data_IF_379111985694
#
_entry.id   IF_379111985694
#
_cell.length_a   1.000
_cell.length_b   1.000
_cell.length_c   1.000
_cell.angle_alpha   90.00
_cell.angle_beta   90.00
_cell.angle_gamma   90.00
#
_symmetry.space_group_name_H-M   'P 1'
#
loop_
_entity.id
_entity.type
_entity.pdbx_description
1 polymer ?
#
# COMPACT_ATOMS: atom_id res chain seq x y z
N UNK A 1 -16.22 4.72 -65.90
CA UNK A 1 -16.11 5.76 -64.82
C UNK A 1 -16.61 5.68 -63.72
N UNK A 2 -17.58 4.94 -63.41
CA UNK A 2 -18.27 4.24 -61.70
C UNK A 2 -17.60 3.47 -60.94
N UNK A 3 -16.92 2.20 -61.92
CA UNK A 3 -15.61 1.24 -61.29
C UNK A 3 -15.10 2.02 -60.64
N UNK A 4 -13.88 2.78 -61.27
CA UNK A 4 -12.91 3.60 -60.90
C UNK A 4 -13.28 4.35 -59.06
N UNK A 5 -14.50 5.06 -59.06
CA UNK A 5 -15.22 5.58 -58.34
C UNK A 5 -15.35 5.00 -56.88
N UNK A 6 -16.08 3.49 -57.18
CA UNK A 6 -15.99 2.43 -56.09
C UNK A 6 -14.86 2.40 -55.64
N UNK A 7 -13.94 1.89 -56.11
CA UNK A 7 -12.68 1.20 -55.78
C UNK A 7 -11.86 2.05 -54.98
N UNK A 8 -11.88 3.60 -55.57
CA UNK A 8 -11.05 4.81 -54.81
C UNK A 8 -12.13 4.70 -53.16
N UNK A 9 -13.36 4.78 -53.34
CA UNK A 9 -14.05 5.43 -51.92
C UNK A 9 -13.59 4.32 -51.01
N UNK A 10 -13.81 2.42 -51.92
CA UNK A 10 -13.35 1.39 -51.11
C UNK A 10 -11.98 1.50 -50.16
N UNK A 11 -10.96 2.11 -51.00
CA UNK A 11 -9.85 1.84 -50.30
C UNK A 11 -10.00 3.13 -49.42
N UNK A 12 -10.30 4.38 -49.76
CA UNK A 12 -10.20 5.01 -48.65
C UNK A 12 -11.01 4.79 -47.13
N UNK A 13 -12.34 3.86 -47.16
CA UNK A 13 -12.69 3.85 -46.12
C UNK A 13 -11.44 2.35 -45.55
N UNK A 14 -11.31 1.94 -46.44
CA UNK A 14 -10.14 1.00 -45.59
C UNK A 14 -9.00 1.90 -44.69
N UNK A 15 -8.30 2.57 -45.21
CA UNK A 15 -7.38 3.54 -44.80
C UNK A 15 -7.85 4.36 -43.77
N UNK A 16 -9.15 4.97 -43.58
CA UNK A 16 -9.89 5.45 -42.54
C UNK A 16 -9.85 4.32 -41.21
N UNK A 17 -10.18 3.11 -41.24
CA UNK A 17 -10.86 2.02 -40.45
C UNK A 17 -9.21 1.81 -40.21
N UNK A 18 -8.14 1.82 -40.75
CA UNK A 18 -6.66 1.81 -40.22
C UNK A 18 -6.25 2.71 -39.69
N UNK A 19 -6.18 3.98 -39.77
CA UNK A 19 -5.82 5.00 -39.17
C UNK A 19 -6.82 5.45 -37.47
N UNK A 20 -7.88 4.91 -37.59
CA UNK A 20 -8.91 4.93 -36.32
C UNK A 20 -8.11 3.98 -35.59
N UNK A 21 -8.17 2.70 -36.08
CA UNK A 21 -7.30 1.55 -35.18
C UNK A 21 -5.93 1.72 -34.56
N UNK A 22 -5.12 2.56 -35.35
CA UNK A 22 -3.50 2.43 -35.00
C UNK A 22 -3.62 4.08 -34.06
N UNK A 23 -4.85 4.91 -34.02
CA UNK A 23 -4.84 5.73 -32.94
C UNK A 23 -5.29 5.09 -31.62
N UNK A 24 -6.47 4.19 -31.59
CA UNK A 24 -6.50 3.68 -30.89
C UNK A 24 -5.60 2.46 -29.47
N UNK A 25 -4.80 1.57 -30.36
CA UNK A 25 -3.83 0.63 -30.20
C UNK A 25 -2.76 1.73 -29.51
N UNK A 26 -2.09 2.97 -29.96
CA UNK A 26 -1.44 4.11 -29.19
C UNK A 26 -2.10 4.58 -28.10
N UNK A 27 -3.58 5.13 -27.63
CA UNK A 27 -3.99 5.32 -26.43
C UNK A 27 -3.87 4.14 -25.71
N UNK A 28 -4.57 2.82 -26.02
CA UNK A 28 -4.07 1.59 -25.06
C UNK A 28 -2.95 1.46 -24.48
N UNK A 29 -1.80 1.49 -25.40
CA UNK A 29 -0.17 1.35 -24.66
C UNK A 29 0.17 2.56 -23.77
N UNK A 30 -0.33 3.66 -24.14
CA UNK A 30 0.17 4.91 -22.92
C UNK A 30 -0.99 4.89 -22.01
N UNK A 31 -2.49 3.75 -21.89
CA UNK A 31 -2.94 3.34 -20.87
C UNK A 31 -2.29 2.72 -20.20
N UNK A 32 -1.83 1.37 -20.62
CA UNK A 32 -0.94 0.55 -20.05
C UNK A 32 0.23 1.04 -19.00
N UNK A 33 1.20 1.94 -19.92
CA UNK A 33 2.08 2.61 -20.02
C UNK A 33 1.85 3.32 -18.48
N UNK A 34 0.66 3.76 -18.22
CA UNK A 34 0.62 4.88 -17.25
C UNK A 34 0.20 3.90 -15.81
N UNK A 35 -0.77 3.21 -16.27
CA UNK A 35 -0.91 2.15 -15.32
C UNK A 35 -0.11 1.17 -14.16
N UNK A 36 0.94 0.40 -15.54
CA UNK A 36 2.09 0.37 -14.56
C UNK A 36 2.85 1.56 -13.85
N UNK A 37 3.18 2.37 -13.96
CA UNK A 37 3.85 3.52 -13.58
C UNK A 37 3.10 3.71 -12.32
N UNK A 38 1.84 3.79 -12.13
CA UNK A 38 0.95 4.10 -10.90
C UNK A 38 0.66 3.23 -9.95
N UNK A 39 0.68 1.77 -10.41
CA UNK A 39 1.04 0.62 -9.64
C UNK A 39 2.39 0.69 -9.06
N UNK A 40 3.05 1.02 -9.94
CA UNK A 40 4.99 1.04 -9.24
C UNK A 40 4.77 2.04 -8.06
N UNK A 41 4.54 3.23 -8.34
CA UNK A 41 4.12 4.50 -7.74
C UNK A 41 3.44 4.25 -6.27
N UNK A 42 2.40 3.47 -6.30
CA UNK A 42 1.61 3.25 -5.52
C UNK A 42 2.10 1.65 -4.13
N UNK A 43 2.59 1.12 -4.53
CA UNK A 43 3.70 -0.37 -4.25
C UNK A 43 4.67 0.37 -3.29
N UNK A 44 5.52 1.41 -4.30
CA UNK A 44 6.70 1.99 -3.46
C UNK A 44 6.30 3.07 -2.46
N UNK A 45 5.04 3.90 -2.64
CA UNK A 45 4.97 5.01 -1.59
C UNK A 45 4.54 4.07 -0.02
N UNK A 46 3.62 3.08 -0.51
CA UNK A 46 2.98 2.07 0.64
C UNK A 46 4.24 1.19 1.37
N UNK A 47 5.80 1.08 0.62
CA UNK A 47 6.28 0.34 1.43
C UNK A 47 7.71 1.01 1.94
N UNK A 48 7.75 2.19 1.43
CA UNK A 48 8.49 3.01 2.24
C UNK A 48 8.17 4.33 3.16
N UNK A 49 6.87 4.61 3.23
CA UNK A 49 6.71 5.13 4.82
C UNK A 49 6.37 4.66 6.01
N UNK A 50 5.81 3.16 5.40
CA UNK A 50 5.25 2.25 6.55
C UNK A 50 6.51 1.37 7.24
N UNK A 51 7.20 1.10 6.15
CA UNK A 51 8.20 0.39 6.94
C UNK A 51 9.27 0.98 7.78
N UNK A 52 9.81 2.29 7.27
CA UNK A 52 10.64 3.45 7.81
C UNK A 52 9.77 3.17 9.18
N UNK A 53 8.56 3.93 9.34
CA UNK A 53 7.54 3.90 10.44
C UNK A 53 7.82 3.14 11.84
N UNK A 54 7.71 1.80 11.05
CA UNK A 54 7.52 0.31 11.83
C UNK A 54 9.14 0.27 12.61
N UNK A 55 9.88 0.56 11.77
CA UNK A 55 11.41 0.62 12.47
C UNK A 55 11.61 1.45 13.50
N UNK A 56 11.40 2.82 13.40
CA UNK A 56 11.35 3.67 14.38
C UNK A 56 10.59 3.31 15.53
N UNK A 57 9.50 2.88 15.53
CA UNK A 57 8.58 2.32 16.87
C UNK A 57 9.52 1.11 17.20
N UNK A 58 9.72 0.28 16.67
CA UNK A 58 10.47 -0.88 17.02
C UNK A 58 11.95 -0.16 18.17
N UNK A 59 12.18 0.06 17.12
CA UNK A 59 13.65 1.17 17.78
C UNK A 59 13.15 2.40 19.64
N UNK A 60 11.85 2.54 19.15
CA UNK A 60 11.58 3.41 20.51
C UNK A 60 11.00 2.38 21.24
N UNK A 61 10.39 1.15 21.08
CA UNK A 61 9.94 0.26 21.83
C UNK A 61 11.45 -0.36 22.40
N UNK A 62 12.25 -1.10 21.99
CA UNK A 62 13.15 -1.35 22.54
C UNK A 62 13.97 -0.51 23.78
N UNK A 63 14.28 0.86 23.70
CA UNK A 63 14.58 2.00 24.54
C UNK A 63 13.86 1.79 25.58
N UNK A 64 12.62 1.93 25.27
CA UNK A 64 12.01 2.23 26.50
C UNK A 64 11.91 0.28 27.49
N UNK A 65 11.93 -0.69 26.53
CA UNK A 65 11.86 -1.92 27.22
C UNK A 65 13.11 -2.79 27.11
N UNK A 66 14.17 -2.65 27.37
CA UNK A 66 15.26 -3.25 27.74
C UNK A 66 15.44 -4.74 28.16
N UNK A 67 14.40 -4.75 29.07
CA UNK A 67 13.95 -6.41 29.56
C UNK A 67 13.47 -7.25 28.36
N UNK A 68 12.77 -6.60 27.59
CA UNK A 68 12.17 -6.81 26.13
C UNK A 68 13.41 -7.20 25.22
N UNK A 69 14.15 -6.49 25.04
CA UNK A 69 14.96 -6.47 23.89
C UNK A 69 16.06 -7.64 23.92
N UNK A 70 16.51 -8.24 25.67
CA UNK A 70 17.33 -9.04 26.06
C UNK A 70 16.84 -10.39 25.76
N UNK A 71 15.58 -10.61 26.12
CA UNK A 71 14.46 -11.67 25.96
C UNK A 71 14.58 -11.72 24.40
N UNK A 72 14.60 -11.14 23.35
CA UNK A 72 14.42 -11.19 22.08
C UNK A 72 15.99 -11.47 21.63
N UNK A 73 16.86 -11.23 21.94
CA UNK A 73 18.20 -10.83 21.41
C UNK A 73 18.47 -13.01 22.04
N UNK A 74 18.00 -13.10 23.36
CA UNK A 74 18.26 -14.54 23.60
C UNK A 74 17.70 -15.86 22.72
N UNK A 75 16.56 -15.82 22.25
CA UNK A 75 15.86 -16.13 21.67
C UNK A 75 16.54 -16.35 19.94
N UNK A 76 17.51 -15.08 19.73
CA UNK A 76 17.57 -15.15 18.28
C UNK A 76 18.94 -15.77 18.38
N UNK A 77 20.19 -15.69 19.69
CA UNK A 77 21.19 -16.11 19.57
C UNK A 77 21.03 -18.01 20.13
N UNK A 78 19.86 -18.47 20.78
CA UNK A 78 19.34 -19.31 20.76
C UNK A 78 19.04 -20.29 19.28
N UNK A 79 18.39 -19.52 18.19
CA UNK A 79 18.11 -19.94 17.00
C UNK A 79 19.01 -19.96 16.00
N UNK A 80 20.27 -19.13 16.02
CA UNK A 80 21.26 -19.22 15.39
C UNK A 80 22.40 -19.88 15.72
N UNK A 81 22.40 -20.94 15.54
CA UNK A 81 23.79 -21.97 15.86
C UNK A 81 24.92 -22.07 15.07
N UNK A 82 25.90 -21.14 15.57
CA UNK A 82 27.08 -20.31 14.42
C UNK A 82 26.77 -19.34 13.42
N UNK A 83 27.79 -19.23 12.63
CA UNK A 83 27.68 -17.86 12.25
C UNK A 83 26.78 -17.92 10.70
N UNK A 84 25.71 -18.85 10.60
CA UNK A 84 24.74 -18.50 9.97
C UNK A 84 23.74 -17.02 10.25
N UNK A 85 23.30 -16.54 9.52
CA UNK A 85 22.34 -15.05 8.79
C UNK A 85 21.34 -15.84 8.61
N UNK A 86 19.94 -15.38 9.50
CA UNK A 86 18.79 -15.97 9.68
C UNK A 86 18.12 -15.49 7.89
N UNK A 87 17.79 -17.11 7.84
CA UNK A 87 17.05 -17.43 6.26
C UNK A 87 15.59 -17.40 6.33
N UNK A 88 14.90 -17.24 6.07
CA UNK A 88 12.92 -16.91 6.05
C UNK A 88 12.75 -17.99 6.61
N UNK A 89 13.13 -19.33 6.49
CA UNK A 89 12.45 -20.47 7.14
C UNK A 89 12.96 -20.36 8.48
N UNK A 90 13.93 -19.90 9.45
CA UNK A 90 14.08 -19.66 10.57
C UNK A 90 12.91 -18.82 11.44
N UNK A 91 12.42 -18.29 10.38
CA UNK A 91 11.09 -17.57 11.33
C UNK A 91 10.17 -18.56 12.55
N UNK A 92 10.69 -19.86 12.20
CA UNK A 92 9.27 -20.23 12.80
C UNK A 92 9.86 -21.34 13.56
N UNK A 93 11.18 -20.83 14.31
CA UNK A 93 12.11 -21.21 15.39
C UNK A 93 11.82 -19.82 16.33
N UNK A 94 11.56 -18.95 15.91
CA UNK A 94 11.71 -17.72 16.53
C UNK A 94 10.41 -16.73 17.13
N UNK A 95 9.51 -17.59 18.01
CA UNK A 95 7.86 -17.02 18.12
C UNK A 95 7.97 -15.68 18.68
N UNK A 96 8.84 -15.76 20.25
CA UNK A 96 8.98 -14.15 20.72
C UNK A 96 9.13 -13.09 19.78
N UNK A 97 10.27 -13.08 18.87
CA UNK A 97 10.44 -12.30 17.79
C UNK A 97 9.16 -12.15 16.96
N UNK A 98 8.60 -13.44 16.67
CA UNK A 98 7.39 -12.96 15.38
C UNK A 98 6.18 -12.23 16.65
N UNK A 99 5.69 -12.83 17.81
CA UNK A 99 5.12 -12.17 18.48
C UNK A 99 5.08 -10.86 18.91
N UNK A 100 6.42 -10.23 19.12
CA UNK A 100 6.96 -8.95 19.01
C UNK A 100 6.52 -7.92 17.81
N UNK A 101 6.46 -8.43 16.80
CA UNK A 101 6.60 -7.85 15.40
C UNK A 101 5.21 -7.94 15.11
N UNK A 102 4.54 -8.84 15.46
CA UNK A 102 2.69 -8.71 15.45
C UNK A 102 2.19 -7.29 16.33
N UNK A 103 3.04 -7.45 17.68
CA UNK A 103 2.48 -6.60 18.62
C UNK A 103 2.71 -5.04 17.83
N UNK A 104 3.73 -4.79 17.27
CA UNK A 104 4.33 -3.41 16.48
C UNK A 104 3.39 -3.09 15.50
N UNK A 105 3.02 -4.01 14.85
CA UNK A 105 1.87 -3.95 13.88
C UNK A 105 0.68 -3.40 14.07
N UNK A 106 0.29 -4.43 15.28
CA UNK A 106 -1.23 -4.47 15.83
C UNK A 106 -1.02 -2.81 16.36
N UNK A 107 -0.11 -2.35 17.23
CA UNK A 107 0.12 -0.48 17.62
C UNK A 107 -0.34 -0.14 16.42
N UNK A 108 -1.12 1.26 16.46
CA UNK A 108 -2.07 1.61 15.30
C UNK A 108 -0.75 2.48 14.69
N UNK A 109 0.77 2.24 14.70
CA UNK A 109 1.66 3.08 14.16
C UNK A 109 1.30 3.75 12.25
N UNK A 110 0.31 2.42 11.70
CA UNK A 110 -0.48 2.77 10.54
C UNK A 110 -1.49 3.71 10.42
N UNK A 111 -1.86 3.98 11.28
CA UNK A 111 -2.99 5.30 11.34
C UNK A 111 -2.88 6.45 10.81
N UNK A 112 -1.28 6.70 10.93
CA UNK A 112 -0.33 7.63 10.51
C UNK A 112 -1.62 8.36 9.25
N UNK A 113 -1.22 7.66 8.42
CA UNK A 113 -1.58 7.32 6.88
C UNK A 113 -3.00 7.30 6.64
N UNK A 114 -3.68 6.63 7.85
CA UNK A 114 -5.35 6.51 7.33
C UNK A 114 -6.46 7.15 8.19
N UNK A 115 -5.95 8.62 7.46
CA UNK A 115 -7.25 9.91 7.35
C UNK A 115 -7.47 11.02 6.65
N UNK A 116 -7.29 10.12 4.94
CA UNK A 116 -8.08 11.76 4.56
C UNK A 116 -8.69 11.03 2.97
N UNK A 117 -9.16 9.87 3.21
CA UNK A 117 -10.37 9.05 1.82
C UNK A 117 -11.37 10.14 2.28
N UNK A 118 -11.52 11.01 1.30
CA UNK A 118 -13.33 11.73 1.14
C UNK A 118 -14.10 10.28 0.79
N UNK A 119 -14.99 9.85 1.65
CA UNK A 119 -15.54 8.95 0.90
C UNK A 119 -16.41 9.50 -0.45
N UNK A 120 -16.41 8.78 -1.45
CA UNK A 120 -17.53 9.15 -3.00
C UNK A 120 -18.63 8.57 -2.52
N UNK A 121 -18.67 7.72 -1.34
CA UNK A 121 -20.29 6.73 -1.46
C UNK A 121 -20.88 7.32 0.06
N UNK A 122 -22.34 8.18 0.35
CA UNK A 122 -22.72 7.78 1.84
C UNK A 122 -22.62 6.17 2.24
N UNK A 123 -21.92 6.40 3.00
CA UNK A 123 -21.79 5.01 4.12
C UNK A 123 -22.78 5.09 5.29
N UNK A 124 -23.74 4.59 6.00
CA UNK A 124 -24.59 4.37 7.25
C UNK A 124 -24.36 3.74 8.21
N UNK A 125 -23.00 4.36 9.06
CA UNK A 125 -22.20 3.34 9.96
C UNK A 125 -23.61 3.71 11.03
N UNK A 126 -23.73 2.97 12.13
CA UNK A 126 -24.96 3.07 12.93
C UNK A 126 -24.62 4.06 14.07
N UNK A 127 -25.30 5.45 13.58
CA UNK A 127 -25.55 6.96 14.71
C UNK A 127 -25.05 7.95 14.45
N UNK A 128 -24.46 7.66 12.90
CA UNK A 128 -24.62 9.61 12.44
C UNK A 128 -24.19 9.35 11.20
N UNK A 129 -25.11 10.47 10.50
CA UNK A 129 -25.26 10.69 9.07
C UNK A 129 -24.79 11.86 9.01
N UNK A 130 -23.50 11.59 8.18
CA UNK A 130 -22.82 12.62 7.62
C UNK A 130 -23.37 13.46 6.34
N UNK A 131 -24.38 14.89 6.24
CA UNK A 131 -24.61 15.37 4.73
C UNK A 131 -23.28 15.73 4.24
N UNK A 132 -23.63 15.75 2.86
CA UNK A 132 -22.76 16.19 1.59
C UNK A 132 -22.36 17.72 1.99
N UNK A 133 -20.64 17.85 2.06
CA UNK A 133 -20.42 19.11 2.64
C UNK A 133 -19.64 19.48 3.82
N UNK A 134 -20.36 18.34 4.85
CA UNK A 134 -19.93 18.64 6.30
C UNK A 134 -18.38 17.96 6.68
N UNK A 135 -17.16 18.65 6.81
CA UNK A 135 -15.53 18.26 7.37
C UNK A 135 -16.14 17.22 8.48
N UNK A 136 -16.18 16.20 8.25
CA UNK A 136 -15.95 15.19 9.28
C UNK A 136 -15.13 14.74 10.20
N UNK A 137 -14.61 16.06 11.06
CA UNK A 137 -14.15 15.91 11.82
C UNK A 137 -13.80 14.32 12.80
N UNK A 138 -13.70 13.36 12.32
CA UNK A 138 -13.35 12.41 13.31
C UNK A 138 -12.33 12.71 14.77
N UNK A 139 -12.94 13.06 15.27
CA UNK A 139 -11.84 12.99 17.00
C UNK A 139 -11.35 11.86 16.93
N UNK A 140 -10.36 11.82 16.84
CA UNK A 140 -8.96 10.74 17.18
C UNK A 140 -9.19 11.50 18.41
N UNK A 141 -9.68 11.14 19.66
CA UNK A 141 -8.87 10.77 21.00
C UNK A 141 -7.63 10.55 20.70
N UNK A 142 -6.12 11.22 20.38
CA UNK A 142 -4.90 11.07 20.58
C UNK A 142 -4.99 10.03 22.49
N UNK A 143 -4.84 9.12 22.51
CA UNK A 143 -4.88 9.04 23.85
C UNK A 143 -3.47 9.99 24.68
N UNK A 144 -4.23 10.58 25.90
CA UNK A 144 -3.29 10.96 26.90
C UNK A 144 -3.45 9.87 27.68
N UNK A 145 -1.87 10.13 27.37
CA UNK A 145 -0.98 8.73 28.59
C UNK A 145 -1.07 9.25 30.07
N UNK A 146 -2.16 8.36 31.12
CA UNK A 146 -2.29 8.55 32.43
C UNK A 146 -1.27 7.69 32.87
N UNK A 147 0.00 7.72 33.04
CA UNK A 147 0.62 7.17 33.97
C UNK A 147 0.28 6.98 35.00
N UNK A 148 -0.83 6.09 35.55
CA UNK A 148 -0.33 5.44 37.37
C UNK A 148 0.23 3.98 37.12
#
# INVERSE_FOLDING_TARGET
>A
MAIITANTLSLLVILNLKLEKAEQIAKLEQDHETAIREAAAAVYAGGADTTVTALIVFMLAMMKFPHVQKKAQAEIDAAIVGYRFPTLTTGNKLPYVSALIKRIHERRVMLIFSRDLKPSINFVTGKLICSQGGEVRTSIRVWSYNTE
#
